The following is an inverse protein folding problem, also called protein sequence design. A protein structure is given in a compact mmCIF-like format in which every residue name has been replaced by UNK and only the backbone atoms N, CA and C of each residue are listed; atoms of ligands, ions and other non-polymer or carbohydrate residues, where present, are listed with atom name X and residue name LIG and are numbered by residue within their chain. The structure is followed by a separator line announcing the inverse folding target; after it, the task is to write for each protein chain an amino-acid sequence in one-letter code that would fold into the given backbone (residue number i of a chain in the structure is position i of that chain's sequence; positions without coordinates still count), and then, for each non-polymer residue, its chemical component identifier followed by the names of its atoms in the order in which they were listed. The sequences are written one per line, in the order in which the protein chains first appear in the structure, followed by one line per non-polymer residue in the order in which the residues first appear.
data_IF_764265830115
#
_entry.id   IF_764265830115
#
_cell.length_a   1.000
_cell.length_b   1.000
_cell.length_c   1.000
_cell.angle_alpha   90.00
_cell.angle_beta   90.00
_cell.angle_gamma   90.00
#
_symmetry.space_group_name_H-M   'P 1'
#
loop_
_entity.id
_entity.type
_entity.pdbx_description
1 polymer ?
#
# COMPACT_ATOMS: atom_id res chain seq x y z
N UNK A 1 -14.94 -3.62 13.26
CA UNK A 1 -14.40 -2.15 12.64
C UNK A 1 -12.72 -2.44 13.76
N UNK A 2 -11.92 -3.20 14.72
CA UNK A 2 -11.28 -3.73 15.07
C UNK A 2 -10.33 -4.81 13.82
N UNK A 3 -11.25 -5.56 13.58
CA UNK A 3 -11.26 -6.55 12.33
C UNK A 3 -10.63 -5.88 11.34
N UNK A 4 -11.30 -4.40 10.54
CA UNK A 4 -10.33 -4.40 9.46
C UNK A 4 -9.27 -3.78 9.35
N UNK A 5 -9.48 -2.86 10.60
CA UNK A 5 -7.91 -1.87 10.70
C UNK A 5 -7.12 -3.31 11.16
N UNK A 6 -7.37 -4.41 11.70
CA UNK A 6 -6.12 -5.44 12.16
C UNK A 6 -5.88 -6.27 10.58
N UNK A 7 -6.70 -6.20 10.15
CA UNK A 7 -6.65 -6.99 8.69
C UNK A 7 -5.80 -6.17 8.10
N UNK A 8 -5.74 -4.73 7.24
CA UNK A 8 -4.91 -3.74 6.79
C UNK A 8 -3.79 -3.73 7.20
N UNK A 9 -3.75 -3.76 8.37
CA UNK A 9 -2.10 -3.81 9.53
C UNK A 9 -1.55 -4.94 8.73
N UNK A 10 -2.21 -5.98 8.92
CA UNK A 10 -1.63 -7.46 8.93
C UNK A 10 -1.30 -7.64 7.26
N UNK A 11 -2.06 -6.99 6.51
CA UNK A 11 -1.60 -6.53 4.94
C UNK A 11 -0.34 -5.73 4.76
N UNK A 12 0.05 -4.91 5.55
CA UNK A 12 0.74 -4.11 5.86
C UNK A 12 2.22 -4.34 5.92
N UNK A 13 2.30 -5.53 7.34
CA UNK A 13 3.64 -6.46 7.42
C UNK A 13 3.66 -7.37 6.46
N UNK A 14 2.77 -7.87 5.99
CA UNK A 14 2.85 -9.03 4.77
C UNK A 14 3.53 -8.35 3.48
N UNK A 15 2.64 -7.17 2.93
CA UNK A 15 3.61 -6.58 2.26
C UNK A 15 5.03 -6.26 2.61
N UNK A 16 5.49 -5.15 3.78
CA UNK A 16 6.71 -4.61 3.95
C UNK A 16 7.68 -5.98 3.79
N UNK A 17 7.23 -7.09 4.62
CA UNK A 17 7.71 -8.39 5.07
C UNK A 17 8.35 -8.64 3.38
N UNK A 18 7.63 -9.40 2.12
CA UNK A 18 7.75 -9.64 0.76
C UNK A 18 8.55 -8.52 0.36
N UNK A 19 8.81 -7.26 0.61
CA UNK A 19 9.56 -6.16 -0.52
C UNK A 19 10.88 -6.33 0.03
N UNK A 20 11.15 -6.67 1.80
CA UNK A 20 12.46 -7.08 2.51
C UNK A 20 12.94 -8.32 1.54
N UNK A 21 12.37 -9.46 1.67
CA UNK A 21 12.70 -10.27 0.90
C UNK A 21 13.75 -9.96 -0.35
N UNK A 22 12.54 -9.29 -1.13
CA UNK A 22 13.25 -8.99 -2.72
C UNK A 22 14.37 -8.10 -2.38
N UNK A 23 15.15 -7.96 -1.28
CA UNK A 23 16.20 -6.90 -1.14
C UNK A 23 17.40 -8.03 -0.33
N UNK A 24 16.81 -9.14 0.47
CA UNK A 24 17.79 -10.05 -0.02
C UNK A 24 18.46 -10.87 -0.81
N UNK A 25 20.54 -10.71 -0.52
CA UNK A 25 21.43 -11.14 -1.78
C UNK A 25 21.27 -12.60 -1.87
N UNK A 26 20.81 -13.13 -0.69
CA UNK A 26 20.50 -14.53 -1.06
C UNK A 26 19.55 -15.06 -1.89
N UNK A 27 18.68 -14.44 -2.21
CA UNK A 27 17.67 -14.63 -3.07
C UNK A 27 17.95 -15.04 -4.89
N UNK A 28 17.36 -16.04 -5.37
CA UNK A 28 17.96 -16.00 -6.90
C UNK A 28 16.80 -14.67 -7.76
N UNK A 29 17.25 -14.67 -8.90
CA UNK A 29 16.12 -13.47 -9.86
C UNK A 29 14.71 -14.22 -9.62
N UNK A 30 14.70 -15.20 -10.28
CA UNK A 30 13.29 -16.11 -10.28
C UNK A 30 12.63 -16.12 -9.26
N UNK A 31 12.98 -16.49 -7.56
CA UNK A 31 12.72 -16.14 -6.47
C UNK A 31 12.46 -14.69 -6.40
N UNK A 32 12.83 -13.74 -6.61
CA UNK A 32 12.93 -11.94 -6.64
C UNK A 32 11.39 -11.65 -7.51
N UNK A 33 11.35 -12.41 -8.94
CA UNK A 33 10.20 -12.00 -9.79
C UNK A 33 8.90 -12.79 -9.09
N UNK A 34 8.90 -14.10 -8.71
CA UNK A 34 7.69 -14.50 -7.66
C UNK A 34 7.05 -13.92 -6.87
N UNK A 35 8.37 -13.29 -5.98
CA UNK A 35 7.84 -12.49 -5.17
C UNK A 35 7.03 -10.80 -5.02
N UNK A 36 7.78 -10.30 -6.32
CA UNK A 36 7.53 -9.25 -6.73
C UNK A 36 6.04 -9.46 -7.34
N UNK A 37 5.84 -10.42 -7.98
CA UNK A 37 4.03 -10.93 -7.97
C UNK A 37 3.07 -11.21 -7.32
N UNK A 38 3.58 -12.04 -6.36
CA UNK A 38 2.41 -12.02 -4.99
C UNK A 38 2.78 -10.42 -3.90
N UNK A 39 3.55 -9.90 -3.79
CA UNK A 39 3.61 -8.60 -3.23
C UNK A 39 2.72 -7.55 -4.10
N UNK A 40 2.55 -7.39 -5.48
CA UNK A 40 1.73 -6.82 -6.13
C UNK A 40 0.05 -7.44 -6.12
N UNK A 41 -0.18 -8.46 -5.97
CA UNK A 41 -1.06 -9.06 -6.10
C UNK A 41 -2.02 -9.19 -4.49
N UNK A 42 -1.47 -9.17 -3.37
CA UNK A 42 -1.28 -8.64 -2.14
C UNK A 42 -1.59 -7.18 -1.99
N UNK A 43 -0.63 -6.34 -2.72
CA UNK A 43 -0.92 -5.00 -2.67
C UNK A 43 -2.24 -4.57 -3.35
N UNK A 44 -2.72 -4.95 -4.30
CA UNK A 44 -4.34 -5.27 -5.07
C UNK A 44 -5.34 -5.17 -4.07
N UNK A 45 -4.88 -6.51 -3.58
CA UNK A 45 -6.09 -6.47 -2.47
C UNK A 45 -5.94 -5.99 -1.26
N UNK A 46 -5.29 -5.46 -0.93
CA UNK A 46 -5.19 -4.15 -0.08
C UNK A 46 -5.55 -2.89 -0.13
N UNK A 47 -5.50 -2.46 -1.33
CA UNK A 47 -5.70 -1.14 -2.10
C UNK A 47 -7.79 -1.60 -2.63
N UNK A 48 -8.17 -2.74 -2.33
CA UNK A 48 -9.16 -2.90 -2.98
C UNK A 48 -10.07 -2.74 -1.28
N UNK A 49 -9.65 -3.53 -0.77
CA UNK A 49 -10.13 -3.36 0.68
C UNK A 49 -10.32 -2.11 1.27
N UNK A 50 -9.44 -1.13 0.82
CA UNK A 50 -9.80 -0.13 1.44
C UNK A 50 -10.84 1.12 0.27
N UNK A 51 -10.76 0.98 -0.70
CA UNK A 51 -11.94 1.44 -1.72
C UNK A 51 -13.12 1.08 -1.26
N UNK A 52 -13.51 -0.82 -0.60
CA UNK A 52 -14.43 -0.78 -0.77
C UNK A 52 -15.21 -0.31 0.85
N UNK A 53 -14.21 -0.77 1.59
CA UNK A 53 -14.71 -1.08 3.16
C UNK A 53 -14.23 0.39 3.92
N UNK A 54 -13.00 1.45 3.93
CA UNK A 54 -12.51 1.75 4.94
C UNK A 54 -12.79 4.00 4.00
N UNK A 55 -12.78 3.90 2.56
CA UNK A 55 -12.81 5.38 1.91
C UNK A 55 -14.53 5.62 2.03
N UNK A 56 -15.05 4.64 1.75
CA UNK A 56 -16.61 4.95 1.81
C UNK A 56 -17.24 5.18 3.32
N UNK A 57 -16.56 5.25 3.99
CA UNK A 57 -17.32 5.39 5.75
C UNK A 57 -16.30 7.11 5.89
N UNK A 58 -15.08 7.01 5.98
CA UNK A 58 -14.87 8.27 6.23
C UNK A 58 -15.70 9.06 4.74
N UNK A 59 -15.24 9.25 3.64
CA UNK A 59 -16.46 9.90 2.64
C UNK A 59 -17.80 10.57 2.89
N UNK A 60 -18.27 9.30 3.96
CA UNK A 60 -20.07 9.68 4.51
C UNK A 60 -19.88 10.68 5.62
N UNK A 61 -18.72 10.13 6.32
CA UNK A 61 -18.57 11.31 7.84
C UNK A 61 -17.95 12.42 7.45
N UNK A 62 -17.24 12.67 6.21
CA UNK A 62 -16.25 14.05 5.90
C UNK A 62 -17.07 14.66 5.39
N UNK A 63 -19.05 14.44 4.73
CA UNK A 63 -19.93 15.47 4.57
C UNK A 63 -20.58 16.23 5.32
N UNK A 64 -20.69 16.18 6.44
CA UNK A 64 -20.39 16.92 7.93
C UNK A 64 -19.13 17.88 8.41
N UNK A 65 -18.08 17.34 8.23
CA UNK A 65 -16.92 17.30 8.83
C UNK A 65 -16.05 18.15 7.81
N UNK A 66 -15.44 19.38 7.50
CA UNK A 66 -14.67 20.10 6.63
C UNK A 66 -13.55 19.80 7.00
N UNK A 67 -12.48 19.44 8.09
CA UNK A 67 -11.63 18.92 8.75
C UNK A 67 -11.40 17.91 8.07
N UNK A 68 -12.37 16.75 8.25
CA UNK A 68 -12.38 15.27 7.70
C UNK A 68 -12.15 15.19 6.59
N UNK A 69 -13.00 15.92 6.02
CA UNK A 69 -13.05 16.01 4.16
C UNK A 69 -11.86 16.42 3.61
N UNK A 70 -11.08 17.55 3.83
CA UNK A 70 -10.10 17.94 3.32
C UNK A 70 -8.69 16.89 3.88
N UNK A 71 -8.83 16.19 5.14
CA UNK A 71 -7.88 14.82 5.36
C UNK A 71 -8.20 14.02 3.83
N UNK A 72 -9.18 13.73 3.77
CA UNK A 72 -9.61 12.12 3.35
C UNK A 72 -9.41 12.57 1.77
N UNK A 73 -9.89 13.85 1.56
CA UNK A 73 -9.19 14.36 -0.17
C UNK A 73 -7.97 14.25 -0.39
N UNK A 74 -7.00 14.83 0.94
CA UNK A 74 -5.53 15.21 0.44
C UNK A 74 -5.05 13.79 0.43
N UNK A 75 -5.79 12.55 1.25
CA UNK A 75 -4.95 11.27 1.29
C UNK A 75 -5.51 10.48 0.09
N UNK A 76 -6.87 10.84 -0.40
CA UNK A 76 -7.19 9.99 -1.94
C UNK A 76 -6.29 10.39 -3.26
N UNK A 77 -6.13 11.63 -2.87
CA UNK A 77 -4.73 12.07 -3.98
C UNK A 77 -3.44 11.49 -3.77
N UNK A 78 -3.21 11.78 -3.06
CA UNK A 78 -1.59 10.81 -2.58
C UNK A 78 -1.44 9.76 -2.69
N UNK A 79 -2.35 9.10 -2.11
CA UNK A 79 -2.53 7.34 -2.45
C UNK A 79 -2.79 7.26 -3.56
N UNK A 80 -3.64 7.94 -4.92
CA UNK A 80 -4.25 7.82 -6.41
C UNK A 80 -2.75 7.26 -6.99
N UNK A 81 -1.90 8.67 -6.58
CA UNK A 81 -0.47 9.03 -6.99
C UNK A 81 0.27 7.78 -6.50
N UNK A 82 0.59 7.48 -5.24
CA UNK A 82 1.72 6.14 -4.93
C UNK A 82 1.11 4.52 -5.72
N UNK A 83 -0.27 4.68 -5.75
CA UNK A 83 -0.56 3.67 -6.20
C UNK A 83 -0.54 3.40 -7.88
N UNK A 84 -0.44 3.95 -8.68
CA UNK A 84 -0.18 4.34 -9.73
C UNK A 84 1.34 4.28 -9.90
N UNK A 85 2.22 4.96 -9.26
CA UNK A 85 3.73 4.31 -9.31
C UNK A 85 4.55 3.09 -9.25
N UNK A 86 3.30 2.22 -7.80
CA UNK A 86 3.51 1.24 -7.65
C UNK A 86 3.31 0.29 -8.69
N UNK A 87 2.17 0.41 -8.97
CA UNK A 87 1.53 -0.80 -10.30
C UNK A 87 2.64 -0.59 -11.71
N UNK A 88 2.61 0.29 -12.09
CA UNK A 88 4.19 0.78 -12.78
C UNK A 88 4.96 0.13 -12.84
N UNK A 89 5.60 0.03 -11.39
CA UNK A 89 7.20 -0.75 -10.94
C UNK A 89 6.38 -1.94 -10.88
N UNK A 90 5.76 -2.90 -10.82
CA UNK A 90 5.05 -3.63 -10.49
C UNK A 90 5.40 -4.60 -12.14
N UNK A 91 4.07 -3.61 -12.89
CA UNK A 91 3.94 -4.19 -14.15
C UNK A 91 5.22 -4.41 -15.17
N UNK A 92 5.97 -3.54 -14.70
CA UNK A 92 7.57 -3.14 -15.77
C UNK A 92 8.87 -4.51 -14.91
N UNK A 93 8.37 -4.67 -13.74
CA UNK A 93 9.27 -5.44 -13.11
C UNK A 93 8.92 -6.85 -12.41
N UNK A 94 7.91 -7.14 -12.71
CA UNK A 94 7.35 -8.37 -12.07
C UNK A 94 7.08 -9.82 -12.98
N UNK A 95 7.74 -9.85 -14.44
CA UNK A 95 7.45 -10.44 -15.57
C UNK A 95 8.82 -11.11 -15.44
N UNK A 96 8.87 -12.22 -15.45
CA UNK A 96 10.28 -13.31 -14.92
C UNK A 96 11.45 -12.46 -16.09
N UNK A 97 11.29 -12.11 -17.40
CA UNK A 97 12.40 -11.59 -17.76
C UNK A 97 12.97 -10.49 -17.89
N UNK A 98 12.53 -10.06 -16.92
CA UNK A 98 12.16 -8.24 -16.45
C UNK A 98 13.68 -8.69 -16.11
N UNK A 99 14.44 -7.12 -16.41
CA UNK A 99 16.36 -7.39 -15.86
C UNK A 99 16.27 -7.07 -13.88
N UNK A 100 16.91 -7.61 -13.06
CA UNK A 100 17.35 -7.40 -12.24
C UNK A 100 18.39 -6.87 -11.79
N UNK A 101 18.74 -5.48 -12.56
CA UNK A 101 19.87 -4.80 -12.74
C UNK A 101 19.57 -3.52 -11.91
N UNK A 102 20.42 -2.61 -12.40
CA UNK A 102 20.86 -1.44 -11.33
C UNK A 102 19.75 -0.26 -10.83
N UNK A 103 18.79 -0.41 -12.66
CA UNK A 103 17.68 0.66 -13.02
C UNK A 103 16.55 -0.31 -12.05
N UNK A 104 16.65 -1.91 -12.09
CA UNK A 104 15.57 -2.27 -10.81
C UNK A 104 16.05 -1.74 -9.44
N UNK A 105 17.38 -1.86 -9.30
CA UNK A 105 17.44 -1.65 -7.65
C UNK A 105 16.89 0.14 -7.38
N UNK A 106 17.40 0.72 -8.51
CA UNK A 106 16.71 2.32 -8.16
C UNK A 106 15.68 2.39 -7.56
N UNK A 107 14.63 1.77 -9.10
CA UNK A 107 13.09 1.71 -8.85
C UNK A 107 12.53 1.47 -7.96
N UNK A 108 12.80 0.20 -7.42
CA UNK A 108 12.70 -0.81 -6.11
C UNK A 108 13.06 0.50 -4.40
N UNK A 109 14.16 0.84 -5.05
CA UNK A 109 14.53 1.87 -3.82
C UNK A 109 13.17 2.66 -3.53
N UNK A 110 12.87 3.76 -4.58
CA UNK A 110 11.92 4.24 -4.86
C UNK A 110 10.58 3.61 -4.23
N UNK A 111 10.20 3.10 -4.76
CA UNK A 111 8.90 2.07 -4.69
C UNK A 111 8.93 1.55 -3.39
N UNK A 112 9.64 1.26 -2.11
CA UNK A 112 9.79 0.71 -1.04
C UNK A 112 10.04 2.09 -0.33
N UNK A 113 10.31 2.80 -0.52
CA UNK A 113 10.27 4.32 0.58
C UNK A 113 8.72 4.88 0.43
N UNK A 114 8.17 4.88 -1.00
CA UNK A 114 6.56 5.64 -1.24
C UNK A 114 5.79 4.39 -0.61
N UNK A 115 5.95 3.30 -0.59
CA UNK A 115 4.73 2.57 -0.32
C UNK A 115 5.11 2.35 1.21
N UNK A 116 6.44 2.35 2.04
CA UNK A 116 6.30 2.69 3.39
C UNK A 116 5.54 3.71 3.67
N UNK A 117 6.08 4.79 3.21
CA UNK A 117 5.60 6.55 3.37
C UNK A 117 4.20 6.22 3.59
N UNK A 118 3.61 5.69 2.75
CA UNK A 118 1.82 5.51 2.38
C UNK A 118 1.39 4.37 3.84
N UNK A 119 1.73 3.34 4.07
CA UNK A 119 1.53 2.95 4.80
C UNK A 119 1.50 3.07 6.30
N UNK A 120 2.65 3.75 6.49
CA UNK A 120 2.45 4.53 8.15
C UNK A 120 1.72 5.66 7.84
N UNK A 121 1.25 6.77 6.75
CA UNK A 121 0.61 7.20 6.97
C UNK A 121 -0.86 7.17 7.11
N UNK A 122 -1.15 5.51 6.37
CA UNK A 122 -2.53 5.25 6.81
C UNK A 122 -2.87 4.69 8.29
N UNK A 123 -1.44 4.12 8.84
CA UNK A 123 -1.60 3.86 10.53
C UNK A 123 -1.70 5.01 11.53
N UNK A 124 -1.10 5.69 11.45
CA UNK A 124 -0.86 7.12 12.11
C UNK A 124 -2.18 8.31 11.74
N UNK A 125 -2.69 8.27 10.66
CA UNK A 125 -4.22 9.43 10.48
C UNK A 125 -5.30 8.68 9.71
N UNK A 126 -4.99 7.97 9.15
CA UNK A 126 -6.80 7.17 8.40
C UNK A 126 -7.10 6.00 9.46
N UNK A 127 -6.34 5.05 9.90
CA UNK A 127 -6.96 4.68 10.64
C UNK A 127 -7.84 5.03 12.33
N UNK A 128 -6.74 6.20 12.94
CA UNK A 128 -7.07 6.55 14.05
C UNK A 128 -8.99 7.51 13.58
N UNK A 129 -8.70 7.97 12.22
CA UNK A 129 -10.03 8.94 11.69
C UNK A 129 -11.04 7.90 11.59
N UNK A 130 -10.82 6.65 10.95
CA UNK A 130 -11.71 5.78 11.41
C UNK A 130 -12.56 4.85 12.16
N UNK A 131 -11.11 4.89 13.22
CA UNK A 131 -11.73 4.17 14.69
C UNK A 131 -12.81 5.33 15.28
N UNK A 132 -12.61 6.53 15.32
CA UNK A 132 -13.05 7.84 15.83
C UNK A 132 -15.31 7.54 15.73
N UNK A 133 -14.94 7.05 13.93
CA UNK A 133 -16.29 7.04 13.80
C UNK A 133 -17.11 5.78 14.05
N UNK A 134 -16.29 4.55 14.62
CA UNK A 134 -16.97 3.68 15.22
C UNK A 134 -16.14 3.35 16.64
N UNK A 135 -16.19 4.05 17.40
CA UNK A 135 -16.31 3.86 19.23
C UNK A 135 -16.70 2.36 19.32
N UNK A 136 -16.05 1.88 20.28
CA UNK A 136 -16.39 0.60 20.74
C UNK A 136 -17.53 0.67 21.90
#
# INVERSE_FOLDING_TARGET
MARLIDELKRDHVEIDAMLAKVRDSKITNQEAHKILIAAKGKLLAHLKKEDIQLYPVLDKSAVNDAALKRSVDFYAKDMHEITADAVAFFDKYSPADSPIDIEFAKAFGRLYSILSRRLRSEESTLYPAYAKLHPL
#
